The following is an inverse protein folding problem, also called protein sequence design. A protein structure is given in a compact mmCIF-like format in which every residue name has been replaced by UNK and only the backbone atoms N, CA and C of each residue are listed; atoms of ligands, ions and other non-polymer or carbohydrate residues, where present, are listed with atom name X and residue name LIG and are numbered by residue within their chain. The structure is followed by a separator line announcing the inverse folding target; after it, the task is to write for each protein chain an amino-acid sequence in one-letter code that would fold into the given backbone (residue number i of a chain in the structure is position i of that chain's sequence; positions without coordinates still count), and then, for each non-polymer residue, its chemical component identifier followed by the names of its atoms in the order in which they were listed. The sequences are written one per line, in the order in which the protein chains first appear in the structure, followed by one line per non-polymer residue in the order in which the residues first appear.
data_IF_588297285705
#
_entry.id   IF_588297285705
#
_cell.length_a   1.000
_cell.length_b   1.000
_cell.length_c   1.000
_cell.angle_alpha   90.00
_cell.angle_beta   90.00
_cell.angle_gamma   90.00
#
_symmetry.space_group_name_H-M   'P 1'
#
loop_
_entity.id
_entity.type
_entity.pdbx_description
1 polymer ?
#
# COMPACT_ATOMS: atom_id res chain seq x y z
N UNK A 1 1.89 21.61 10.85
CA UNK A 1 2.64 21.01 10.21
C UNK A 1 2.87 21.82 8.65
N UNK A 2 3.35 22.02 7.85
CA UNK A 2 3.45 22.15 6.35
C UNK A 2 2.80 21.48 5.58
N UNK A 3 1.54 21.09 5.23
CA UNK A 3 1.31 20.22 3.36
C UNK A 3 1.68 21.33 2.95
N UNK A 4 2.10 20.30 1.54
CA UNK A 4 2.49 20.86 0.17
C UNK A 4 2.05 19.79 -0.45
N UNK A 5 1.32 20.34 -1.88
CA UNK A 5 0.56 19.92 -2.84
C UNK A 5 1.55 19.18 -3.67
N UNK A 6 1.17 17.54 -3.86
CA UNK A 6 1.76 16.58 -4.61
C UNK A 6 0.95 15.89 -5.73
N UNK A 7 1.80 15.62 -6.51
CA UNK A 7 0.62 15.11 -7.38
C UNK A 7 0.32 13.38 -7.53
N UNK A 8 -0.65 12.69 -7.21
CA UNK A 8 -1.28 11.52 -7.09
C UNK A 8 -0.11 10.44 -7.58
N UNK A 9 0.41 10.85 -9.24
CA UNK A 9 1.14 9.72 -9.88
C UNK A 9 2.28 10.23 -9.28
N UNK A 10 2.80 11.08 -8.69
CA UNK A 10 4.57 11.13 -7.86
C UNK A 10 4.61 9.90 -6.72
N UNK A 11 2.82 9.52 -6.20
CA UNK A 11 2.88 8.83 -4.87
C UNK A 11 2.84 7.40 -5.67
N UNK A 12 4.68 6.65 -4.75
CA UNK A 12 4.24 5.39 -4.89
C UNK A 12 4.81 4.75 -3.79
N UNK A 13 3.44 4.18 -3.05
CA UNK A 13 4.23 3.82 -1.44
C UNK A 13 5.03 2.23 -1.55
N UNK A 14 4.96 1.33 -3.08
CA UNK A 14 6.05 0.39 -3.39
C UNK A 14 7.71 0.60 -3.26
N UNK A 15 7.70 1.93 -3.24
CA UNK A 15 9.05 2.70 -3.19
C UNK A 15 9.47 2.47 -2.61
N UNK A 16 11.11 2.28 -1.93
CA UNK A 16 11.57 2.25 -0.72
C UNK A 16 11.53 3.63 -0.37
N UNK A 17 12.61 4.55 -1.55
CA UNK A 17 12.50 5.77 -1.80
C UNK A 17 11.28 7.20 -1.18
N UNK A 18 10.01 6.39 -0.95
CA UNK A 18 8.89 6.76 -0.32
C UNK A 18 8.57 6.74 1.29
N UNK A 19 9.61 5.87 1.99
CA UNK A 19 9.54 5.44 3.05
C UNK A 19 11.03 6.25 3.98
N UNK A 20 11.58 6.01 2.90
CA UNK A 20 12.98 7.27 3.77
C UNK A 20 12.94 8.70 3.46
N UNK A 21 11.85 8.95 2.75
CA UNK A 21 11.39 10.22 2.46
C UNK A 21 11.13 11.49 3.87
N UNK A 22 11.25 12.35 3.95
CA UNK A 22 11.35 13.24 4.94
C UNK A 22 9.32 13.03 5.85
N UNK A 23 9.28 13.44 6.73
CA UNK A 23 7.92 12.87 7.40
C UNK A 23 6.82 13.86 6.85
N UNK A 24 6.90 15.36 6.37
CA UNK A 24 6.13 16.16 5.73
C UNK A 24 5.97 15.56 4.49
N UNK A 25 6.78 15.49 3.66
CA UNK A 25 6.20 14.47 2.58
C UNK A 25 5.70 13.34 2.50
N UNK A 26 5.75 12.52 3.36
CA UNK A 26 4.75 11.13 4.06
C UNK A 26 3.63 11.93 3.97
N UNK A 27 3.11 12.70 4.99
CA UNK A 27 2.14 13.12 5.40
C UNK A 27 1.37 13.50 4.36
N UNK A 28 2.51 14.79 3.54
CA UNK A 28 1.52 15.24 2.55
C UNK A 28 0.98 14.07 1.47
N UNK A 29 1.71 13.11 0.85
CA UNK A 29 1.06 11.79 0.39
C UNK A 29 -0.36 11.29 0.96
N UNK A 30 -0.10 10.76 2.17
CA UNK A 30 -1.52 10.10 2.20
C UNK A 30 -2.39 11.69 2.75
N UNK A 31 -2.47 12.70 2.83
CA UNK A 31 -3.39 13.17 3.23
C UNK A 31 -3.72 13.82 1.58
N UNK A 32 -3.34 13.83 0.76
CA UNK A 32 -3.59 14.04 -0.66
C UNK A 32 -4.48 12.85 -1.12
N UNK A 33 -4.13 11.25 -0.88
CA UNK A 33 -4.81 9.96 -1.12
C UNK A 33 -5.69 9.86 -0.16
N UNK A 34 -6.06 10.63 0.98
CA UNK A 34 -7.11 10.64 1.70
C UNK A 34 -8.36 11.39 1.13
N UNK A 35 -7.96 12.44 0.56
CA UNK A 35 -8.95 13.56 0.00
C UNK A 35 -9.54 13.10 -1.43
N UNK A 36 -8.24 12.44 -2.52
CA UNK A 36 -8.90 13.10 -3.93
C UNK A 36 -8.95 11.06 -3.97
N UNK A 37 -8.25 10.01 -3.58
CA UNK A 37 -8.19 8.71 -4.20
C UNK A 37 -7.94 7.94 -3.24
N UNK A 38 -9.03 8.14 -2.11
CA UNK A 38 -8.96 7.50 -0.58
C UNK A 38 -8.72 5.83 -0.92
N UNK A 39 -8.66 4.92 -1.33
CA UNK A 39 -8.67 3.72 -2.18
C UNK A 39 -7.97 3.65 -3.91
N UNK A 40 -6.70 3.67 -3.77
CA UNK A 40 -5.98 3.31 -4.94
C UNK A 40 -5.26 2.27 -5.15
N UNK A 41 -4.91 1.92 -6.34
CA UNK A 41 -4.15 0.65 -6.28
C UNK A 41 -2.72 0.66 -6.66
N UNK A 42 -1.85 -0.08 -6.52
CA UNK A 42 -0.75 0.11 -6.06
C UNK A 42 -0.10 -1.47 -6.68
N UNK A 43 0.94 -1.34 -7.56
CA UNK A 43 1.95 -2.86 -7.84
C UNK A 43 3.08 -2.55 -7.06
N UNK A 44 3.13 -3.86 -6.46
CA UNK A 44 4.42 -4.74 -5.44
C UNK A 44 5.28 -3.92 -5.75
N UNK A 45 6.28 -4.44 -4.69
CA UNK A 45 7.56 -3.92 -4.86
C UNK A 45 8.32 -5.07 -5.25
N UNK A 46 8.90 -4.82 -6.19
CA UNK A 46 9.87 -6.26 -6.36
C UNK A 46 10.90 -7.03 -5.60
N UNK A 47 10.37 -7.98 -4.85
CA UNK A 47 11.26 -8.23 -4.02
C UNK A 47 12.17 -9.49 -4.68
N UNK A 48 13.46 -9.62 -4.70
CA UNK A 48 14.49 -10.81 -5.40
C UNK A 48 14.09 -11.80 -5.26
N UNK A 49 13.02 -12.01 -4.07
CA UNK A 49 12.80 -13.66 -3.43
C UNK A 49 11.23 -13.87 -3.55
N UNK A 50 10.75 -13.23 -3.82
CA UNK A 50 9.01 -13.48 -4.03
C UNK A 50 8.43 -12.70 -5.11
N UNK A 51 8.02 -13.72 -5.92
CA UNK A 51 7.59 -13.30 -6.96
C UNK A 51 6.28 -11.78 -6.89
N UNK A 52 7.17 -10.94 -7.66
CA UNK A 52 5.84 -9.97 -7.56
C UNK A 52 4.18 -10.30 -8.45
N UNK A 53 3.50 -10.06 -7.16
CA UNK A 53 2.07 -10.12 -7.03
C UNK A 53 1.31 -9.08 -8.10
N UNK A 54 -0.19 -9.45 -7.89
CA UNK A 54 -1.01 -8.50 -8.94
C UNK A 54 -0.88 -7.03 -8.35
N UNK A 55 -0.18 -6.83 -7.20
CA UNK A 55 -0.58 -5.56 -6.48
C UNK A 55 -1.35 -5.60 -5.14
N UNK A 56 -1.71 -4.16 -4.85
CA UNK A 56 -2.89 -3.71 -3.51
C UNK A 56 -3.54 -2.94 -3.90
N UNK A 57 -4.72 -2.97 -3.20
CA UNK A 57 -5.24 -1.64 -2.71
C UNK A 57 -4.70 -0.81 -1.40
N UNK A 58 -4.36 0.18 -1.16
CA UNK A 58 -4.00 1.10 -0.40
C UNK A 58 -5.20 1.70 0.57
N UNK A 59 -5.98 1.55 1.49
CA UNK A 59 -6.91 2.28 2.20
C UNK A 59 -6.69 3.27 3.12
N UNK A 60 -6.35 4.35 2.98
CA UNK A 60 -5.82 5.75 3.70
C UNK A 60 -6.81 6.39 4.42
N UNK A 61 -8.27 6.30 4.77
CA UNK A 61 -8.87 6.33 5.46
C UNK A 61 -9.88 5.79 6.49
N UNK A 62 -10.00 6.58 7.68
CA UNK A 62 -9.94 5.41 8.34
C UNK A 62 -10.88 4.92 8.63
N UNK A 63 -12.08 5.25 8.29
CA UNK A 63 -13.41 4.45 8.27
C UNK A 63 -13.73 3.64 7.34
N UNK A 64 -12.33 3.53 6.05
CA UNK A 64 -12.08 2.51 5.42
C UNK A 64 -11.40 1.37 5.92
N UNK A 65 -10.68 1.97 6.61
CA UNK A 65 -9.67 0.22 7.63
C UNK A 65 -10.65 -0.16 8.96
N UNK A 66 -11.56 0.73 9.09
CA UNK A 66 -12.37 0.19 10.71
C UNK A 66 -13.84 -0.57 9.92
N UNK A 67 -13.78 -0.20 8.76
CA UNK A 67 -14.30 -1.37 7.71
C UNK A 67 -14.04 -2.57 7.31
N UNK A 68 -12.98 -2.62 6.64
CA UNK A 68 -11.88 -3.87 6.40
C UNK A 68 -11.72 -4.81 7.94
N UNK A 69 -11.38 -3.84 8.58
CA UNK A 69 -11.47 -4.77 10.04
C UNK A 69 -12.77 -5.46 10.97
N UNK A 70 -13.69 -5.28 10.68
CA UNK A 70 -14.72 -5.53 10.88
C UNK A 70 -15.61 -6.65 10.32
N UNK A 71 -14.94 -6.54 9.45
CA UNK A 71 -16.04 -7.91 8.07
C UNK A 71 -14.41 -8.77 7.74
N UNK A 72 -13.82 -9.22 8.87
CA UNK A 72 -12.68 -10.44 8.55
C UNK A 72 -13.33 -11.52 7.32
N UNK A 73 -14.86 -11.74 7.42
CA UNK A 73 -15.35 -12.76 6.42
C UNK A 73 -15.15 -12.50 4.88
N UNK A 74 -15.14 -11.14 4.84
CA UNK A 74 -14.76 -10.26 3.42
C UNK A 74 -13.12 -10.32 3.36
N UNK A 75 -12.90 -9.48 4.03
CA UNK A 75 -11.25 -9.08 4.27
C UNK A 75 -10.16 -9.79 5.26
N UNK A 76 -10.22 -11.44 4.33
CA UNK A 76 -9.02 -12.48 5.29
C UNK A 76 -8.06 -12.06 4.87
N UNK A 77 -7.22 -12.19 5.95
CA UNK A 77 -6.03 -11.57 6.57
C UNK A 77 -5.29 -12.66 6.12
N UNK A 78 -5.34 -13.74 5.45
CA UNK A 78 -4.60 -14.83 5.42
C UNK A 78 -5.22 -15.67 3.92
N UNK A 79 -4.55 -14.99 2.91
CA UNK A 79 -4.76 -16.14 1.68
C UNK A 79 -3.14 -16.37 1.13
N UNK A 80 -2.95 -17.54 2.44
CA UNK A 80 -2.33 -18.88 1.81
C UNK A 80 -2.35 -19.22 0.09
N UNK A 81 -1.62 -18.32 -0.44
CA UNK A 81 -1.03 -18.88 -1.82
C UNK A 81 0.31 -20.27 -1.69
N UNK A 82 -0.45 -21.53 -1.33
CA UNK A 82 0.57 -22.39 -1.42
C UNK A 82 1.43 -22.10 -3.03
N UNK A 83 2.33 -21.24 -3.50
CA UNK A 83 3.59 -21.86 -4.43
C UNK A 83 4.55 -22.54 -4.17
N UNK A 84 4.80 -23.62 -4.30
CA UNK A 84 5.68 -24.39 -4.29
C UNK A 84 7.07 -23.67 -4.02
N UNK A 85 7.72 -23.73 -2.93
CA UNK A 85 9.11 -22.67 -3.14
C UNK A 85 9.90 -24.33 -3.26
N UNK A 86 9.63 -24.68 -4.36
CA UNK A 86 11.19 -25.80 -5.15
C UNK A 86 12.40 -25.39 -5.04
N UNK A 87 12.88 -25.80 -3.70
CA UNK A 87 14.12 -25.36 -3.22
C UNK A 87 15.09 -26.45 -4.34
N UNK A 88 15.82 -26.20 -5.05
CA UNK A 88 16.73 -27.36 -5.41
C UNK A 88 17.35 -27.57 -4.57
N UNK A 89 17.62 -29.62 -4.84
CA UNK A 89 18.51 -30.07 -4.03
C UNK A 89 20.33 -29.93 -4.02
#
# INVERSE_FOLDING_TARGET
MQLFDIELDDIDLSAPEFWTAPREYRESAFAKLRNEEPIRFFEEMDFTFVPKGPGYFALTRHDDIWHASRNPQLFVAVRVRTSPIFLPN
#
